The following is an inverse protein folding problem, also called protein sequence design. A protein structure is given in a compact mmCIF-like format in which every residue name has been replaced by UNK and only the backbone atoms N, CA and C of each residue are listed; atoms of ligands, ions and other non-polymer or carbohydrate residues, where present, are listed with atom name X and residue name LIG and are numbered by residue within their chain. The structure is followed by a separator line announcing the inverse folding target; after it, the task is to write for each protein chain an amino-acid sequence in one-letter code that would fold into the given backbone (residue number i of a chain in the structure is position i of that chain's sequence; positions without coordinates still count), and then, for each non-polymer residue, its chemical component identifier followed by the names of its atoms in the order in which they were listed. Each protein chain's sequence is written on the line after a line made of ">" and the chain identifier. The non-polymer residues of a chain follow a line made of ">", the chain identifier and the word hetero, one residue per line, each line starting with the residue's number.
data_IF_568299776288
#
_entry.id   IF_568299776288
#
_cell.length_a   1.000
_cell.length_b   1.000
_cell.length_c   1.000
_cell.angle_alpha   90.00
_cell.angle_beta   90.00
_cell.angle_gamma   90.00
#
_symmetry.space_group_name_H-M   'P 1'
#
loop_
_entity.id
_entity.type
_entity.pdbx_description
1 polymer ?
#
# COMPACT_ATOMS: atom_id res chain seq x y z
N UNK A 1 -17.07 52.48 -30.28
CA UNK A 1 -16.25 51.24 -30.96
C UNK A 1 -15.49 50.54 -30.40
N UNK A 2 -14.17 51.37 -29.28
CA UNK A 2 -13.08 50.81 -28.70
C UNK A 2 -13.64 50.21 -27.75
N UNK A 3 -15.00 50.31 -26.96
CA UNK A 3 -15.37 49.59 -26.02
C UNK A 3 -15.78 48.38 -25.82
N UNK A 4 -16.67 48.16 -27.15
CA UNK A 4 -17.60 46.56 -27.92
C UNK A 4 -16.02 45.75 -27.83
N UNK A 5 -15.01 46.27 -28.37
CA UNK A 5 -13.82 45.51 -28.84
C UNK A 5 -12.84 45.30 -27.66
N UNK A 6 -12.48 46.16 -26.25
CA UNK A 6 -12.18 45.68 -25.34
C UNK A 6 -13.00 44.78 -24.45
N UNK A 7 -14.85 44.97 -23.98
CA UNK A 7 -15.39 44.00 -23.68
C UNK A 7 -15.42 42.52 -24.54
N UNK A 8 -15.55 42.82 -25.77
CA UNK A 8 -15.11 41.37 -26.15
C UNK A 8 -13.51 40.78 -25.81
N UNK A 9 -12.30 41.38 -26.01
CA UNK A 9 -11.26 40.53 -25.80
C UNK A 9 -11.45 40.20 -23.97
N UNK A 10 -12.07 40.95 -23.14
CA UNK A 10 -12.38 40.72 -22.04
C UNK A 10 -12.75 39.19 -21.62
N UNK A 11 -14.10 39.10 -22.86
CA UNK A 11 -14.85 37.80 -22.58
C UNK A 11 -14.13 36.87 -22.98
N UNK A 12 -13.17 36.78 -24.18
CA UNK A 12 -12.44 35.81 -24.72
C UNK A 12 -11.32 35.35 -23.48
N UNK A 13 -10.67 36.55 -23.06
CA UNK A 13 -9.21 36.07 -21.93
C UNK A 13 -10.08 35.93 -20.72
N UNK A 14 -11.22 35.78 -20.03
CA UNK A 14 -11.94 35.30 -19.13
C UNK A 14 -12.44 33.61 -19.66
N UNK A 15 -12.54 32.98 -20.70
CA UNK A 15 -12.83 32.20 -21.21
C UNK A 15 -12.12 31.71 -21.29
N UNK A 16 -10.80 31.72 -21.87
CA UNK A 16 -9.01 31.08 -21.93
C UNK A 16 -9.02 30.80 -20.64
N UNK A 17 -9.03 31.95 -19.12
CA UNK A 17 -8.56 31.53 -18.04
C UNK A 17 -9.36 30.39 -17.19
N UNK A 18 -10.84 30.12 -17.68
CA UNK A 18 -11.94 29.78 -16.72
C UNK A 18 -11.04 28.21 -17.35
N UNK A 19 -11.22 28.16 -19.12
CA UNK A 19 -10.76 26.84 -19.63
C UNK A 19 -9.14 26.03 -18.98
N UNK A 20 -8.38 26.85 -18.72
CA UNK A 20 -7.02 26.47 -18.06
C UNK A 20 -7.16 26.28 -17.04
N UNK A 21 -8.08 26.40 -16.05
CA UNK A 21 -8.14 26.23 -14.70
C UNK A 21 -8.74 25.04 -14.82
N UNK A 22 -9.92 24.60 -15.29
CA UNK A 22 -10.79 23.36 -15.73
C UNK A 22 -9.87 22.29 -15.70
N UNK A 23 -8.87 22.58 -17.15
CA UNK A 23 -8.23 21.69 -17.31
C UNK A 23 -7.08 21.55 -16.45
N UNK A 24 -6.41 22.34 -15.58
CA UNK A 24 -5.88 21.97 -14.04
C UNK A 24 -6.60 21.42 -13.52
N UNK A 25 -7.98 21.93 -13.03
CA UNK A 25 -8.00 21.05 -11.89
C UNK A 25 -8.40 19.62 -12.08
N UNK A 26 -8.95 19.49 -13.17
CA UNK A 26 -8.88 18.11 -13.54
C UNK A 26 -7.82 17.02 -13.67
N UNK A 27 -6.99 18.05 -14.20
CA UNK A 27 -5.48 16.79 -14.27
C UNK A 27 -5.16 16.96 -12.76
N UNK A 28 -5.26 17.50 -11.88
CA UNK A 28 -4.79 17.06 -10.31
C UNK A 28 -5.78 16.58 -9.87
N UNK A 29 -6.85 16.29 -10.24
CA UNK A 29 -7.89 15.30 -9.78
C UNK A 29 -7.63 14.03 -10.06
N UNK A 30 -6.93 13.99 -11.72
CA UNK A 30 -7.24 12.49 -12.11
C UNK A 30 -5.23 11.72 -11.40
N UNK A 31 -4.66 12.85 -11.43
CA UNK A 31 -3.79 12.37 -10.80
C UNK A 31 -3.22 11.81 -8.98
N UNK A 32 -4.43 12.51 -8.69
CA UNK A 32 -4.57 12.44 -7.27
C UNK A 32 -5.45 11.06 -7.06
N UNK A 33 -6.48 10.81 -7.86
CA UNK A 33 -7.48 9.78 -8.18
C UNK A 33 -6.18 8.25 -8.44
N UNK A 34 -5.43 8.44 -9.52
CA UNK A 34 -4.43 7.74 -9.86
C UNK A 34 -3.71 7.02 -8.98
N UNK A 35 -2.98 8.35 -7.87
CA UNK A 35 -1.99 7.68 -6.68
C UNK A 35 -3.08 6.96 -5.90
N UNK A 36 -4.36 7.46 -5.53
CA UNK A 36 -5.22 6.44 -4.35
C UNK A 36 -5.28 5.37 -5.32
N UNK A 37 -5.79 4.84 -5.88
CA UNK A 37 -5.68 3.86 -6.80
C UNK A 37 -4.25 2.76 -6.49
N UNK A 38 -3.28 3.64 -7.15
CA UNK A 38 -2.08 2.77 -6.69
C UNK A 38 -2.11 2.62 -5.29
N UNK A 39 -1.69 3.09 -4.34
CA UNK A 39 -1.85 2.63 -2.82
C UNK A 39 -2.91 1.96 -2.09
N UNK A 40 -3.91 1.72 -2.90
CA UNK A 40 -4.80 1.03 -2.41
C UNK A 40 -4.82 -0.41 -3.32
N UNK A 41 -4.13 -0.79 -4.27
CA UNK A 41 -3.65 -1.61 -4.50
C UNK A 41 -2.10 -2.62 -4.19
N UNK A 42 -1.14 -1.18 -3.72
CA UNK A 42 0.14 -1.53 -2.89
C UNK A 42 -0.69 -2.10 -1.49
N UNK A 43 -1.02 -1.51 -0.80
CA UNK A 43 -1.44 -2.07 0.20
C UNK A 43 -2.60 -3.60 0.13
N UNK A 44 -3.46 -3.67 -1.10
CA UNK A 44 -3.68 -4.74 -0.91
C UNK A 44 -3.24 -5.91 -1.08
N UNK A 45 -1.67 -5.56 -1.73
CA UNK A 45 -0.76 -6.58 -2.24
C UNK A 45 -0.05 -7.04 -0.84
N UNK A 46 0.31 -6.04 -0.01
CA UNK A 46 0.99 -6.57 1.04
C UNK A 46 0.02 -7.52 1.72
N UNK A 47 -1.45 -7.26 2.24
CA UNK A 47 -2.49 -8.35 3.10
C UNK A 47 -2.11 -9.72 2.44
N UNK A 48 -2.68 -9.52 1.07
CA UNK A 48 -2.33 -10.77 -0.27
C UNK A 48 -1.08 -11.80 0.39
N UNK A 49 -0.21 -11.06 0.18
CA UNK A 49 1.63 -11.46 0.34
C UNK A 49 1.74 -12.19 1.36
N UNK A 50 1.49 -10.96 2.76
CA UNK A 50 1.46 -11.62 4.61
C UNK A 50 0.72 -12.74 4.79
N UNK A 51 -0.92 -12.79 3.97
CA UNK A 51 -1.34 -14.53 4.56
C UNK A 51 -0.62 -15.56 3.73
N UNK A 52 -0.48 -15.52 2.50
CA UNK A 52 0.53 -16.38 1.69
C UNK A 52 1.30 -16.94 2.46
N UNK A 53 2.58 -16.00 3.21
CA UNK A 53 3.43 -16.06 3.92
C UNK A 53 3.12 -16.80 5.40
N UNK A 54 2.52 -16.86 5.78
CA UNK A 54 1.66 -16.86 6.84
C UNK A 54 1.20 -18.90 6.27
N UNK A 55 0.20 -19.10 5.69
CA UNK A 55 0.61 -20.89 4.76
C UNK A 55 1.80 -21.32 4.60
N UNK A 56 2.67 -20.24 4.45
CA UNK A 56 4.04 -21.08 4.21
C UNK A 56 4.72 -21.31 5.89
N UNK A 57 4.47 -20.64 6.71
CA UNK A 57 5.30 -20.48 8.26
C UNK A 57 3.96 -21.42 8.84
N UNK A 58 3.32 -22.24 8.57
CA UNK A 58 2.49 -22.96 9.60
C UNK A 58 3.05 -24.77 8.91
N UNK A 59 3.63 -25.03 8.43
CA UNK A 59 4.00 -26.17 7.44
C UNK A 59 5.72 -26.51 7.75
N UNK A 60 6.26 -27.38 8.13
CA UNK A 60 7.16 -27.86 8.18
C UNK A 60 8.19 -27.27 7.72
N UNK A 61 9.50 -26.85 7.70
CA UNK A 61 10.45 -26.30 6.38
C UNK A 61 11.24 -27.90 5.59
N UNK A 62 10.90 -27.46 4.45
CA UNK A 62 11.38 -28.71 4.03
C UNK A 62 10.44 -29.88 3.18
N UNK A 63 9.65 -29.71 3.74
CA UNK A 63 8.38 -30.94 3.26
C UNK A 63 7.32 -30.03 1.82
N UNK A 64 6.70 -30.95 1.35
CA UNK A 64 6.25 -30.89 -0.21
C UNK A 64 5.16 -29.93 0.24
N UNK A 65 4.24 -29.88 0.88
CA UNK A 65 3.45 -28.70 1.29
C UNK A 65 3.52 -27.57 1.75
N UNK A 66 5.14 -27.12 2.23
CA UNK A 66 5.71 -26.13 2.50
C UNK A 66 6.48 -25.47 1.55
N UNK A 67 6.96 -26.33 0.44
CA UNK A 67 7.61 -25.87 -1.11
C UNK A 67 6.22 -25.44 -2.05
N UNK A 68 5.37 -26.29 -1.88
CA UNK A 68 3.99 -25.92 -2.51
C UNK A 68 3.33 -24.32 -2.13
N UNK A 69 3.47 -24.45 -1.17
CA UNK A 69 2.99 -23.02 -0.31
C UNK A 69 3.84 -21.99 -0.63
N UNK A 70 5.33 -22.02 -0.41
CA UNK A 70 6.05 -21.59 -0.64
C UNK A 70 6.23 -20.65 -2.53
N UNK A 71 5.88 -21.55 -3.45
CA UNK A 71 5.79 -21.39 -4.81
C UNK A 71 4.72 -20.55 -4.95
N UNK A 72 3.40 -20.77 -4.35
CA UNK A 72 2.15 -19.95 -4.45
C UNK A 72 2.53 -18.26 -3.90
N UNK A 73 3.34 -18.47 -3.01
CA UNK A 73 3.78 -17.45 -2.24
C UNK A 73 4.42 -16.49 -2.60
N UNK A 74 5.84 -17.02 -3.65
CA UNK A 74 6.58 -16.48 -5.04
C UNK A 74 5.97 -15.49 -5.90
N UNK A 75 4.62 -16.52 -6.53
CA UNK A 75 3.60 -16.25 -7.58
C UNK A 75 3.31 -14.30 -7.35
N UNK A 76 2.44 -14.61 -5.82
CA UNK A 76 2.42 -13.40 -5.35
C UNK A 76 3.28 -12.17 -5.18
N UNK A 77 4.20 -12.42 -5.00
CA UNK A 77 5.43 -12.13 -4.67
C UNK A 77 6.00 -10.98 -6.03
N UNK A 78 5.69 -11.96 -7.08
CA UNK A 78 5.67 -10.97 -8.72
C UNK A 78 4.38 -9.94 -8.67
N UNK A 79 3.19 -10.31 -8.33
CA UNK A 79 2.65 -8.90 -8.39
C UNK A 79 2.48 -8.02 -7.02
N UNK A 80 3.10 -8.61 -6.06
CA UNK A 80 3.74 -7.68 -5.13
C UNK A 80 5.09 -6.25 -5.91
N UNK A 81 5.87 -7.23 -6.19
CA UNK A 81 6.56 -6.34 -6.84
C UNK A 81 6.38 -4.97 -7.99
N UNK A 82 5.42 -5.44 -8.71
CA UNK A 82 4.84 -4.64 -9.40
C UNK A 82 4.15 -3.24 -9.01
N UNK A 83 3.35 -3.43 -7.70
CA UNK A 83 2.87 -2.79 -7.30
C UNK A 83 4.01 -1.69 -6.50
N UNK A 84 4.94 -2.43 -6.24
CA UNK A 84 6.04 -1.24 -5.46
C UNK A 84 6.62 -0.77 -6.70
N UNK A 85 7.03 -0.62 -7.79
CA UNK A 85 7.50 -0.09 -9.26
C UNK A 85 6.19 0.92 -9.21
N UNK A 86 5.38 0.61 -9.35
CA UNK A 86 3.78 1.66 -9.73
C UNK A 86 3.91 2.32 -8.59
N UNK A 87 4.54 2.62 -6.97
CA UNK A 87 4.36 3.49 -6.36
C UNK A 87 5.90 4.43 -6.59
N UNK A 88 6.67 3.91 -6.82
CA UNK A 88 8.13 4.45 -6.79
C UNK A 88 8.25 5.05 -8.34
N UNK A 89 6.97 4.54 -9.19
CA UNK A 89 6.88 5.81 -10.61
C UNK A 89 6.23 6.92 -10.33
N UNK A 90 5.16 6.82 -9.41
CA UNK A 90 3.85 7.88 -9.52
C UNK A 90 3.90 8.81 -7.67
N UNK A 91 4.90 8.04 -7.13
CA UNK A 91 4.69 8.78 -5.83
C UNK A 91 5.78 9.80 -4.96
N UNK A 92 5.72 10.54 -4.16
CA UNK A 92 6.70 11.38 -3.62
C UNK A 92 7.73 10.65 -3.11
N UNK A 93 8.82 10.98 -2.88
CA UNK A 93 10.21 10.74 -2.08
C UNK A 93 10.09 9.67 -0.95
N UNK A 94 9.23 10.86 0.22
CA UNK A 94 9.03 10.13 1.38
C UNK A 94 8.05 8.65 1.16
N UNK A 95 7.12 8.53 0.16
CA UNK A 95 6.00 7.65 0.29
C UNK A 95 6.67 6.01 -0.42
N UNK A 96 8.06 6.58 -1.24
CA UNK A 96 8.67 5.74 -2.04
C UNK A 96 9.59 5.50 -1.06
N UNK A 97 10.44 5.93 0.08
CA UNK A 97 11.08 5.55 0.67
C UNK A 97 10.60 4.46 2.14
N UNK A 98 9.56 4.75 2.57
CA UNK A 98 8.24 4.28 3.38
C UNK A 98 8.30 2.39 2.82
N UNK A 99 7.84 2.15 0.74
CA UNK A 99 7.46 0.94 0.51
C UNK A 99 8.82 0.37 0.25
N UNK A 100 9.82 0.88 0.31
CA UNK A 100 11.36 0.46 0.44
C UNK A 100 11.59 -0.54 1.64
N UNK A 101 11.13 0.54 2.37
CA UNK A 101 11.45 -0.16 4.19
C UNK A 101 10.24 -1.25 4.11
N UNK A 102 9.20 -0.73 3.79
CA UNK A 102 7.94 -2.33 3.80
C UNK A 102 8.39 -3.82 3.00
N UNK A 103 8.92 -3.35 1.67
CA UNK A 103 9.57 -4.15 0.70
C UNK A 103 10.47 -4.99 1.23
N UNK A 104 11.35 -4.42 2.38
CA UNK A 104 12.61 -5.22 3.14
C UNK A 104 12.13 -6.13 4.15
N UNK A 105 10.90 -5.34 4.81
CA UNK A 105 10.47 -6.18 5.78
C UNK A 105 9.59 -7.46 5.29
N UNK A 106 8.94 -7.09 4.14
CA UNK A 106 8.44 -8.14 3.63
C UNK A 106 9.36 -9.54 3.59
N UNK A 107 10.12 -9.13 2.81
CA UNK A 107 11.20 -10.07 2.46
C UNK A 107 11.75 -11.09 3.88
N UNK A 108 11.59 -9.92 4.78
CA UNK A 108 12.70 -10.45 5.86
C UNK A 108 11.13 -11.68 6.30
N UNK A 109 10.59 -11.21 6.19
CA UNK A 109 9.01 -11.77 6.50
C UNK A 109 8.85 -13.17 6.42
N UNK A 110 8.95 -13.10 4.45
CA UNK A 110 8.91 -14.50 4.01
C UNK A 110 10.50 -15.65 4.24
N UNK A 111 11.28 -14.97 4.54
CA UNK A 111 12.43 -15.84 4.23
C UNK A 111 12.20 -16.79 6.14
N UNK A 112 11.82 -15.45 6.86
CA UNK A 112 11.18 -16.08 8.19
C UNK A 112 10.35 -17.35 8.03
N UNK A 113 9.41 -16.73 6.90
CA UNK A 113 8.26 -18.02 6.79
C UNK A 113 8.99 -19.26 6.72
N UNK A 114 9.98 -19.63 5.87
CA UNK A 114 10.66 -21.13 5.47
C UNK A 114 11.26 -21.21 6.43
N UNK A 115 11.95 -20.64 7.26
CA UNK A 115 13.19 -20.68 8.15
C UNK A 115 12.65 -22.23 8.84
N UNK A 116 11.63 -21.78 9.42
CA UNK A 116 10.87 -22.85 10.66
C UNK A 116 9.52 -22.36 10.74
N UNK A 117 8.77 -23.63 11.02
CA UNK A 117 6.85 -24.01 11.71
C UNK A 117 6.80 -22.88 12.78
N UNK A 118 6.13 -21.80 12.67
CA UNK A 118 5.72 -21.20 13.73
C UNK A 118 4.22 -21.50 13.81
N UNK A 119 3.74 -21.05 15.50
CA UNK A 119 2.66 -20.69 16.31
C UNK A 119 1.81 -20.29 16.16
N UNK A 120 0.54 -19.62 16.11
CA UNK A 120 -0.04 -18.40 16.00
C UNK A 120 0.55 -17.25 16.41
N UNK A 121 1.09 -17.62 17.87
CA UNK A 121 1.56 -16.10 18.61
C UNK A 121 2.98 -15.53 18.47
N UNK A 122 3.66 -16.53 18.08
CA UNK A 122 4.89 -16.19 16.92
C UNK A 122 5.18 -16.10 15.43
N UNK A 123 3.99 -16.19 14.78
CA UNK A 123 3.73 -15.85 14.01
C UNK A 123 3.32 -14.38 13.68
N UNK A 124 2.46 -14.11 14.86
CA UNK A 124 2.24 -12.69 14.94
C UNK A 124 3.16 -11.85 15.29
N UNK A 125 3.90 -12.06 16.40
CA UNK A 125 5.35 -11.61 16.71
C UNK A 125 5.88 -11.38 15.49
N UNK A 126 6.53 -12.11 14.59
CA UNK A 126 7.07 -12.56 13.38
C UNK A 126 6.99 -11.43 12.05
N UNK A 127 5.58 -11.16 12.08
CA UNK A 127 4.87 -9.67 11.06
C UNK A 127 4.85 -8.46 11.49
N UNK A 128 4.97 -8.16 13.08
CA UNK A 128 5.20 -6.98 13.55
C UNK A 128 5.77 -6.04 12.97
N UNK A 129 7.33 -6.34 12.09
CA UNK A 129 7.70 -5.56 11.73
C UNK A 129 7.62 -4.52 10.27
N UNK A 130 6.68 -5.62 9.93
CA UNK A 130 6.05 -5.46 8.23
C UNK A 130 4.86 -4.85 8.14
N UNK A 131 3.95 -4.87 10.06
CA UNK A 131 2.68 -4.17 9.99
C UNK A 131 3.08 -2.75 10.35
N UNK A 132 4.29 -2.21 10.99
CA UNK A 132 4.71 -1.07 11.14
C UNK A 132 5.40 -0.55 10.32
N UNK A 133 6.24 -1.20 9.39
CA UNK A 133 6.38 -0.53 8.04
C UNK A 133 5.15 -0.07 7.03
N UNK A 134 4.15 -0.88 7.12
CA UNK A 134 2.80 -0.72 7.28
C UNK A 134 2.03 0.56 7.53
N UNK A 135 1.94 0.50 8.17
CA UNK A 135 1.37 1.65 9.36
C UNK A 135 2.42 3.02 9.02
N UNK A 136 3.84 3.39 8.88
CA UNK A 136 4.54 4.10 7.85
C UNK A 136 4.18 4.52 7.06
N UNK A 137 3.96 3.90 6.13
CA UNK A 137 3.57 3.80 4.38
C UNK A 137 2.46 4.51 4.16
N UNK A 138 1.14 4.37 5.43
CA UNK A 138 -0.18 4.51 5.66
C UNK A 138 -0.10 6.11 5.77
N UNK A 139 0.74 6.20 7.39
CA UNK A 139 0.92 7.93 7.57
C UNK A 139 1.87 8.52 6.42
N UNK A 140 2.75 7.85 5.58
CA UNK A 140 3.10 8.89 4.43
C UNK A 140 2.30 9.27 3.18
N UNK A 141 1.24 8.19 3.21
CA UNK A 141 0.46 8.37 2.09
C UNK A 141 -0.63 9.54 2.30
N UNK A 142 -1.11 9.27 3.81
CA UNK A 142 -2.04 10.52 4.10
C UNK A 142 -1.09 11.90 4.07
N UNK A 143 -0.25 12.03 4.51
CA UNK A 143 0.91 13.20 4.48
C UNK A 143 0.42 13.84 3.51
N UNK A 144 1.23 13.27 1.88
CA UNK A 144 1.31 13.22 0.60
C UNK A 144 -0.13 13.54 0.07
N UNK A 145 -1.14 13.20 0.44
CA UNK A 145 -2.89 13.40 0.54
C UNK A 145 -3.31 14.90 0.93
N UNK A 146 -2.54 15.54 1.81
CA UNK A 146 -2.75 16.22 2.53
C UNK A 146 -3.98 15.91 3.52
N UNK A 147 -3.93 14.64 4.03
CA UNK A 147 -5.15 14.34 4.81
C UNK A 147 -4.60 14.57 6.39
N UNK A 148 -5.75 14.46 7.47
CA UNK A 148 -5.02 15.24 8.63
C UNK A 148 -4.01 14.11 8.77
N UNK A 149 -2.84 14.13 10.02
CA UNK A 149 -2.20 13.53 10.61
C UNK A 149 -3.02 12.34 11.71
N UNK A 150 -3.18 11.30 11.76
CA UNK A 150 -3.45 10.30 12.75
C UNK A 150 -2.91 9.25 12.98
N UNK A 151 -2.72 8.56 13.94
CA UNK A 151 -1.15 7.25 13.92
C UNK A 151 -2.10 6.74 13.30
N UNK A 152 -1.49 5.78 13.08
CA UNK A 152 -1.75 4.40 12.30
C UNK A 152 -1.56 3.57 13.20
N UNK A 153 -2.16 2.88 13.69
CA UNK A 153 -2.25 1.59 14.47
C UNK A 153 -2.68 0.48 13.78
N UNK A 154 -2.35 -0.61 13.14
CA UNK A 154 -3.08 -2.14 12.70
C UNK A 154 -3.22 -3.04 14.43
N UNK A 155 -4.51 -2.74 15.02
CA UNK A 155 -4.56 -3.29 15.90
C UNK A 155 -5.36 -5.02 15.35
N UNK A 156 -5.24 -6.09 15.57
CA UNK A 156 -6.03 -7.54 16.07
C UNK A 156 -6.68 -7.53 16.90
N UNK A 157 -7.92 -7.21 17.59
CA UNK A 157 -8.37 -7.36 18.72
C UNK A 157 -8.10 -8.69 19.19
N UNK A 158 -7.62 -9.19 20.33
CA UNK A 158 -7.77 -10.41 21.45
C UNK A 158 -8.71 -10.95 21.53
N UNK A 159 -9.85 -9.91 21.79
CA UNK A 159 -10.95 -10.42 22.21
C UNK A 159 -11.85 -12.21 21.45
N UNK A 160 -11.08 -12.03 20.29
CA UNK A 160 -11.99 -12.88 19.17
C UNK A 160 -11.34 -14.20 19.06
N UNK A 161 -10.52 -14.65 19.85
CA UNK A 161 -10.37 -15.82 20.08
C UNK A 161 -11.40 -16.87 20.69
N UNK A 162 -12.25 -17.38 19.85
CA UNK A 162 -13.10 -18.21 20.73
C UNK A 162 -12.23 -19.50 21.92
N UNK A 163 -13.19 -19.38 22.85
CA UNK A 163 -12.31 -19.76 24.10
C UNK A 163 -12.07 -21.47 23.54
N UNK A 164 -10.93 -22.02 23.36
CA UNK A 164 -10.65 -23.46 23.16
C UNK A 164 -11.49 -24.28 24.49
N UNK A 165 -11.96 -25.14 24.02
CA UNK A 165 -12.81 -26.06 25.16
C UNK A 165 -11.23 -26.76 25.62
N UNK A 166 -11.04 -26.68 26.93
CA UNK A 166 -10.35 -27.62 27.82
C UNK A 166 -10.87 -28.67 27.57
N UNK A 167 -10.10 -29.84 26.95
CA UNK A 167 -9.93 -31.29 26.89
C UNK A 167 -9.00 -31.84 27.48
#
# INVERSE_FOLDING_TARGET
>A
MDAAIVAGLAALLGLAVGRFWDTHTEARRWRRDQRIRIYEQFAGAYYTSREAYRAVAVHQPGSVEEDAAASAALDLGAAFNRTVVAVWLHSSTPVAAAVHDLDVEVNKLFLAARSRRFTWPQWRDARRPAERAMERFTEAVRAELGLPRVPVTIHIDHRAAPNSPTG
#
